data_IF_115730899321
#
_entry.id   IF_115730899321
#
_cell.length_a   1.000
_cell.length_b   1.000
_cell.length_c   1.000
_cell.angle_alpha   90.00
_cell.angle_beta   90.00
_cell.angle_gamma   90.00
#
_symmetry.space_group_name_H-M   'P 1'
#
loop_
_entity.id
_entity.type
_entity.pdbx_description
1 polymer ?
#
# COMPACT_ATOMS: atom_id res chain seq x y z
N UNK A 1 -7.94 8.54 -17.42
CA UNK A 1 -7.54 10.06 -17.69
C UNK A 1 -6.03 9.79 -16.11
N UNK A 2 -5.29 9.42 -16.51
CA UNK A 2 -4.31 8.64 -15.11
C UNK A 2 -4.14 9.66 -14.17
N UNK A 3 -3.81 11.44 -14.12
CA UNK A 3 -3.46 11.87 -13.58
C UNK A 3 -4.65 12.38 -11.78
N UNK A 4 -5.68 11.31 -11.40
CA UNK A 4 -6.29 12.21 -9.94
C UNK A 4 -5.33 10.91 -9.69
N UNK A 5 -5.44 11.69 -8.33
CA UNK A 5 -4.85 10.96 -7.14
C UNK A 5 -5.94 10.32 -6.08
N UNK A 6 -5.60 8.93 -5.59
CA UNK A 6 -7.10 8.63 -5.03
C UNK A 6 -6.16 8.30 -3.29
N UNK A 7 -7.02 8.60 -2.52
CA UNK A 7 -7.08 8.49 -0.49
C UNK A 7 -7.68 7.92 -0.38
N UNK A 8 -7.54 6.45 0.34
CA UNK A 8 -8.35 5.82 1.15
C UNK A 8 -7.54 5.94 2.86
N UNK A 9 -9.02 5.93 3.89
CA UNK A 9 -8.61 5.69 5.44
C UNK A 9 -8.33 4.11 5.35
N UNK A 10 -7.13 3.90 6.51
CA UNK A 10 -7.03 2.48 6.48
C UNK A 10 -8.46 1.66 6.60
N UNK A 11 -9.12 1.79 7.36
CA UNK A 11 -10.80 1.07 7.42
C UNK A 11 -10.91 0.60 5.92
N UNK A 12 -11.48 1.66 5.28
CA UNK A 12 -11.85 1.62 3.76
C UNK A 12 -10.86 0.65 3.02
N UNK A 13 -9.73 1.06 3.26
CA UNK A 13 -9.01 -0.04 2.27
C UNK A 13 -8.68 -1.77 3.11
N UNK A 14 -8.38 -1.68 4.11
CA UNK A 14 -8.77 -2.77 4.93
C UNK A 14 -9.62 -3.87 4.12
N UNK A 15 -10.93 -2.99 4.33
CA UNK A 15 -12.33 -3.89 3.99
C UNK A 15 -11.50 -4.21 2.63
N UNK A 16 -11.49 -2.90 1.50
CA UNK A 16 -11.23 -3.57 0.07
C UNK A 16 -10.42 -4.81 -0.03
N UNK A 17 -9.04 -4.11 0.63
CA UNK A 17 -8.01 -5.82 0.63
C UNK A 17 -9.18 -7.31 1.21
N UNK A 18 -10.05 -7.16 2.22
CA UNK A 18 -10.42 -8.17 2.87
C UNK A 18 -11.35 -8.78 2.49
N UNK A 19 -12.16 -8.17 1.44
CA UNK A 19 -12.99 -8.81 0.51
C UNK A 19 -13.01 -10.12 -0.34
N UNK A 20 -13.64 -11.07 -0.38
CA UNK A 20 -13.30 -12.31 -1.04
C UNK A 20 -13.88 -12.11 -2.66
N UNK A 21 -14.69 -11.20 -2.93
CA UNK A 21 -14.86 -10.94 -4.10
C UNK A 21 -13.32 -10.24 -5.06
N UNK A 22 -13.92 -10.23 -6.42
CA UNK A 22 -12.40 -9.12 -7.51
C UNK A 22 -11.61 -8.43 -6.92
N UNK A 23 -13.05 -7.48 -6.09
CA UNK A 23 -12.82 -6.26 -5.72
C UNK A 23 -11.28 -5.99 -5.91
N UNK A 24 -10.59 -6.77 -4.82
CA UNK A 24 -9.08 -6.11 -4.50
C UNK A 24 -8.03 -6.55 -5.61
N UNK A 25 -8.79 -7.54 -6.82
CA UNK A 25 -7.72 -7.46 -8.32
C UNK A 25 -8.34 -6.32 -9.15
N UNK A 26 -9.42 -5.30 -8.52
CA UNK A 26 -9.57 -4.17 -9.20
C UNK A 26 -8.66 -2.97 -8.54
N UNK A 27 -8.18 -3.35 -7.20
CA UNK A 27 -7.54 -2.27 -6.07
C UNK A 27 -6.49 -2.68 -7.02
N UNK A 28 -5.68 -3.69 -7.39
CA UNK A 28 -4.27 -3.54 -8.22
C UNK A 28 -4.37 -3.07 -9.22
N UNK A 29 -5.49 -3.22 -10.40
CA UNK A 29 -5.88 -2.80 -11.51
C UNK A 29 -6.14 -0.90 -11.05
N UNK A 30 -6.67 -0.63 -9.99
CA UNK A 30 -6.49 0.88 -9.51
C UNK A 30 -5.06 1.43 -9.36
N UNK A 31 -3.98 0.73 -8.61
CA UNK A 31 -2.61 1.31 -8.57
C UNK A 31 -1.58 0.85 -9.74
N UNK A 32 -2.23 0.35 -10.53
CA UNK A 32 -1.28 0.66 -11.96
C UNK A 32 -1.71 1.85 -13.00
N UNK A 33 -3.14 2.45 -12.50
CA UNK A 33 -3.09 3.57 -13.89
C UNK A 33 -3.12 4.69 -12.70
N UNK A 34 -3.36 4.63 -11.29
CA UNK A 34 -3.40 5.52 -10.49
C UNK A 34 -2.52 5.93 -9.33
N UNK A 35 -2.23 6.93 -8.67
CA UNK A 35 -1.93 6.97 -7.52
C UNK A 35 -2.46 7.24 -6.38
N UNK A 36 -2.51 6.27 -5.59
CA UNK A 36 -2.94 5.64 -4.32
C UNK A 36 -2.47 6.52 -2.75
N UNK A 37 -2.94 6.73 -2.30
CA UNK A 37 -2.32 7.11 -0.67
C UNK A 37 -3.56 6.48 0.22
N UNK A 38 -2.77 5.66 1.27
CA UNK A 38 -3.67 5.26 2.42
C UNK A 38 -2.99 5.94 3.72
N UNK A 39 -3.72 6.32 4.90
CA UNK A 39 -3.44 7.11 5.75
C UNK A 39 -4.19 6.02 6.84
N UNK A 40 -3.48 6.58 8.29
CA UNK A 40 -4.38 5.96 9.89
C UNK A 40 -5.06 6.53 9.96
N UNK A 41 -6.59 5.79 10.54
CA UNK A 41 -7.70 6.31 10.78
C UNK A 41 -6.96 7.34 12.59
N UNK A 42 -8.34 8.24 12.33
CA UNK A 42 -8.61 8.58 13.88
C UNK A 42 -8.43 8.15 14.79
N UNK A 43 -8.97 6.84 15.06
CA UNK A 43 -8.81 5.98 15.84
C UNK A 43 -7.37 5.61 16.60
N UNK A 44 -6.53 5.92 15.76
CA UNK A 44 -5.28 5.71 16.05
C UNK A 44 -4.81 7.33 17.24
N UNK A 45 -5.25 7.44 17.85
CA UNK A 45 -4.72 8.81 18.53
C UNK A 45 -3.51 8.49 19.44
N UNK A 46 -2.68 7.89 19.62
CA UNK A 46 -1.59 7.17 20.69
C UNK A 46 -1.10 7.39 19.15
N UNK A 47 -1.06 7.86 17.84
CA UNK A 47 0.08 7.92 16.72
C UNK A 47 0.58 6.58 16.44
N UNK A 48 -0.18 5.27 16.82
CA UNK A 48 0.53 3.87 16.58
C UNK A 48 0.06 3.94 14.49
N UNK A 49 1.13 3.28 14.14
CA UNK A 49 0.94 2.82 12.66
C UNK A 49 0.15 2.00 12.40
N UNK A 50 0.06 1.94 11.02
CA UNK A 50 -0.55 0.86 10.16
C UNK A 50 0.58 0.25 9.77
N UNK A 51 0.53 -1.43 9.78
CA UNK A 51 1.53 -2.54 9.00
C UNK A 51 1.37 -2.01 7.75
N UNK A 52 2.72 -1.43 6.41
CA UNK A 52 2.14 -0.96 5.42
C UNK A 52 2.61 -2.16 4.85
N UNK A 53 3.33 -3.51 4.85
CA UNK A 53 3.16 -4.29 4.22
C UNK A 53 1.90 -4.55 3.07
N UNK A 54 0.88 -5.13 3.97
CA UNK A 54 -0.18 -5.67 3.31
C UNK A 54 -0.63 -4.77 2.01
N UNK A 55 -0.75 -3.40 2.56
CA UNK A 55 -0.96 -2.41 0.91
C UNK A 55 -0.09 -2.14 0.07
N UNK A 56 1.83 -2.85 0.50
CA UNK A 56 2.62 -2.90 -0.77
C UNK A 56 2.48 -3.62 -1.91
N UNK A 57 2.00 -5.03 -1.37
CA UNK A 57 1.26 -6.43 -1.61
C UNK A 57 0.13 -5.91 -2.84
N UNK A 58 -0.38 -5.17 -2.40
CA UNK A 58 -1.98 -4.87 -3.94
C UNK A 58 -1.02 -3.35 -4.48
N UNK A 59 0.09 -2.83 -4.68
CA UNK A 59 0.99 -1.83 -5.21
C UNK A 59 0.19 -0.51 -5.07
N UNK A 60 0.18 -0.28 -3.89
CA UNK A 60 0.01 1.43 -3.00
C UNK A 60 0.95 1.69 -3.31
N UNK A 61 1.13 2.87 -3.71
CA UNK A 61 2.32 3.90 -3.40
C UNK A 61 2.67 4.91 -2.71
N UNK A 62 1.68 5.26 -1.68
CA UNK A 62 1.41 6.30 -0.70
C UNK A 62 1.38 5.48 0.67
N UNK A 63 1.85 5.08 1.38
CA UNK A 63 0.92 4.28 2.55
C UNK A 63 1.92 5.46 3.91
N UNK A 64 0.96 6.25 4.29
CA UNK A 64 1.66 7.29 4.83
C UNK A 64 1.56 6.78 6.67
N UNK A 65 2.67 7.12 6.89
CA UNK A 65 3.02 6.94 8.40
C UNK A 65 2.95 7.40 9.36
N UNK A 66 3.09 7.46 10.82
CA UNK A 66 3.61 8.74 11.88
C UNK A 66 4.83 8.47 12.05
N UNK A 67 5.81 9.58 11.43
CA UNK A 67 7.03 9.36 12.10
C UNK A 67 7.50 9.31 13.13
N UNK A 68 6.73 10.31 13.80
CA UNK A 68 6.80 10.55 15.35
C UNK A 68 6.94 9.12 16.19
N UNK A 69 6.10 8.34 15.52
CA UNK A 69 6.36 7.24 16.46
C UNK A 69 7.23 5.92 16.09
N UNK A 70 7.78 5.90 17.16
CA UNK A 70 9.19 5.03 17.23
C UNK A 70 8.13 3.14 17.15
N UNK A 71 7.92 2.94 16.41
CA UNK A 71 7.10 1.59 16.44
C UNK A 71 8.01 0.78 15.15
N UNK A 72 7.13 -0.51 15.16
CA UNK A 72 7.91 -1.88 14.16
C UNK A 72 7.65 -0.97 12.46
N UNK A 73 6.38 -0.46 12.58
CA UNK A 73 6.28 0.48 11.20
C UNK A 73 6.92 1.22 10.61
N UNK A 74 7.28 1.70 11.24
CA UNK A 74 8.67 3.11 10.88
C UNK A 74 9.89 2.37 10.82
N UNK A 75 10.58 1.16 11.81
CA UNK A 75 11.39 0.56 11.35
C UNK A 75 11.83 -0.09 9.97
N UNK A 76 10.34 -0.91 9.92
CA UNK A 76 10.28 -1.10 8.62
C UNK A 76 10.05 -0.56 7.38
N UNK A 77 9.40 0.71 7.02
CA UNK A 77 9.30 1.87 6.29
C UNK A 77 10.78 2.33 6.38
N UNK A 78 11.80 2.57 7.02
CA UNK A 78 13.42 3.00 6.90
C UNK A 78 13.98 1.96 6.54
N UNK A 79 13.83 0.61 6.62
CA UNK A 79 14.55 -0.80 6.41
C UNK A 79 14.50 -0.64 4.82
N UNK A 80 13.07 -0.59 4.36
CA UNK A 80 12.43 -0.77 3.07
C UNK A 80 13.22 -0.06 2.33
N UNK A 81 12.75 1.39 2.50
CA UNK A 81 13.18 3.09 1.70
C UNK A 81 15.08 2.58 1.65
N UNK A 82 15.67 2.50 2.75
CA UNK A 82 17.28 2.50 2.29
C UNK A 82 17.69 1.43 1.10
N UNK A 83 17.18 1.20 0.54
CA UNK A 83 17.37 0.16 -0.84
C UNK A 83 17.13 1.77 -2.21
N UNK A 84 17.59 1.22 -3.32
CA UNK A 84 17.85 2.25 -4.53
C UNK A 84 18.14 3.55 -4.26
N UNK A 85 19.76 3.90 -2.73
CA UNK A 85 20.11 4.57 -2.64
C UNK A 85 19.46 5.74 -1.47
N UNK A 86 18.39 5.06 -1.01
CA UNK A 86 18.07 5.48 0.12
C UNK A 86 17.09 7.34 -0.59
N UNK A 87 16.33 7.07 -1.69
CA UNK A 87 16.18 8.08 -2.24
C UNK A 87 14.44 8.45 -2.23
N UNK A 88 13.77 7.33 -1.59
CA UNK A 88 12.19 7.16 -1.18
C UNK A 88 11.53 6.74 -2.18
N UNK A 89 12.05 5.96 -3.06
CA UNK A 89 11.32 5.66 -4.16
C UNK A 89 11.87 4.08 -4.66
N UNK A 90 10.81 3.00 -4.74
CA UNK A 90 11.85 1.59 -5.05
C UNK A 90 10.24 1.14 -6.43
N UNK A 91 10.91 0.92 -7.63
CA UNK A 91 9.98 -0.04 -8.60
C UNK A 91 9.33 -1.39 -8.17
N UNK A 92 8.08 -0.89 -8.52
CA UNK A 92 7.21 -1.94 -7.83
C UNK A 92 7.81 -3.18 -8.77
N UNK A 93 7.45 -4.95 -8.23
CA UNK A 93 7.53 -6.01 -9.33
C UNK A 93 6.85 -5.85 -10.77
N UNK A 94 7.14 -6.67 -11.52
CA UNK A 94 6.35 -6.52 -12.91
C UNK A 94 4.96 -6.90 -12.54
N UNK A 95 4.61 -7.49 -12.30
CA UNK A 95 3.73 -8.41 -11.77
C UNK A 95 2.27 -7.23 -11.43
N UNK A 96 2.79 -6.02 -10.80
CA UNK A 96 2.21 -5.39 -10.20
C UNK A 96 1.83 -3.80 -11.18
N UNK A 97 2.90 -4.17 -12.51
CA UNK A 97 2.96 -3.29 -13.28
C UNK A 97 2.69 -3.61 -14.53
N UNK A 98 2.77 -4.95 -14.57
CA UNK A 98 2.00 -5.43 -16.07
C UNK A 98 0.47 -5.85 -16.11
N UNK A 99 -0.15 -5.63 -17.22
CA UNK A 99 -1.97 -6.18 -17.67
C UNK A 99 -1.61 -7.04 -18.24
N UNK A 100 -0.69 -7.76 -18.08
CA UNK A 100 -0.77 -9.10 -18.53
C UNK A 100 -0.73 -10.52 -17.50
N UNK A 101 -0.25 -9.88 -16.48
CA UNK A 101 0.08 -10.84 -15.27
C UNK A 101 -1.26 -10.69 -14.19
N UNK A 102 -1.68 -11.74 -14.24
CA UNK A 102 -2.93 -12.00 -12.91
C UNK A 102 -1.73 -12.42 -11.55
N UNK A 103 -1.96 -11.43 -10.59
CA UNK A 103 -1.25 -11.76 -9.06
C UNK A 103 -2.45 -11.38 -8.09
N UNK A 104 -2.70 -12.40 -7.15
CA UNK A 104 -3.94 -12.31 -5.80
C UNK A 104 -2.75 -12.22 -4.63
N UNK A 105 -2.64 -11.29 -4.25
CA UNK A 105 -1.91 -11.46 -2.56
C UNK A 105 -2.43 -12.39 -1.81
N UNK A 106 -3.67 -12.81 -2.16
CA UNK A 106 -4.13 -13.60 -0.57
C UNK A 106 -4.44 -15.09 -1.83
N UNK A 107 -3.79 -15.44 -2.76
CA UNK A 107 -3.35 -17.17 -3.50
C UNK A 107 -2.26 -17.83 -2.49
N UNK A 108 -3.05 -18.49 -1.28
CA UNK A 108 -1.81 -19.76 -0.87
C UNK A 108 -1.40 -20.62 -2.04
N UNK A 109 -0.02 -20.52 -2.03
CA UNK A 109 0.81 -21.69 -2.15
C UNK A 109 0.29 -23.32 -2.12
#
# INVERSE_FOLDING_TARGET
KCFHSISFKESKMDDLINQVSPEHLDLIRLTKQHIVRVYPGAKRQDSSNIDPTDYWSYGVQMVALNYQANDKAMCLQDAFFSDNGGCGYLLKPSFLLSDNELFDPKEKY
#
